data_IF_956580599689
#
_entry.id   IF_956580599689
#
_cell.length_a   1.000
_cell.length_b   1.000
_cell.length_c   1.000
_cell.angle_alpha   90.00
_cell.angle_beta   90.00
_cell.angle_gamma   90.00
#
_symmetry.space_group_name_H-M   'P 1'
#
loop_
_entity.id
_entity.type
_entity.pdbx_description
1 polymer ?
#
# COMPACT_ATOMS: atom_id res chain seq x y z
N UNK A 1 -23.15 13.76 0.45
CA UNK A 1 -23.39 12.67 1.63
C UNK A 1 -22.18 12.16 1.50
N UNK A 2 -21.49 12.03 2.68
CA UNK A 2 -20.17 11.56 2.93
C UNK A 2 -20.37 10.09 2.90
N UNK A 3 -19.22 9.02 2.13
CA UNK A 3 -19.05 7.92 1.63
C UNK A 3 -18.11 7.44 2.31
N UNK A 4 -17.97 5.91 3.43
CA UNK A 4 -17.37 5.54 4.23
C UNK A 4 -16.43 4.44 3.81
N UNK A 5 -15.16 4.55 4.07
CA UNK A 5 -13.89 3.69 3.45
C UNK A 5 -13.73 2.56 4.51
N UNK A 6 -13.51 1.30 4.30
CA UNK A 6 -12.51 0.62 4.84
C UNK A 6 -11.84 0.12 4.28
N UNK A 7 -10.42 -0.17 5.06
CA UNK A 7 -8.92 -0.51 5.23
C UNK A 7 -8.69 -1.69 5.62
N UNK A 8 -8.61 -2.96 4.91
CA UNK A 8 -8.45 -4.02 5.78
C UNK A 8 -6.81 -4.30 5.60
N UNK A 9 -6.40 -4.95 6.09
CA UNK A 9 -4.58 -4.91 6.89
C UNK A 9 -4.36 -3.36 7.05
N UNK A 10 -5.25 -2.75 7.74
CA UNK A 10 -4.54 -1.25 7.86
C UNK A 10 -3.43 -1.11 9.15
N UNK A 11 -3.17 -1.95 10.04
CA UNK A 11 -2.20 -2.73 10.64
C UNK A 11 -0.73 -2.60 9.93
N UNK A 12 -0.95 -3.61 8.66
CA UNK A 12 -0.17 -4.33 7.85
C UNK A 12 0.66 -2.73 6.96
N UNK A 13 2.09 -2.94 6.39
CA UNK A 13 2.86 -1.96 5.81
C UNK A 13 1.83 -1.34 4.91
N UNK A 14 1.51 -1.83 3.94
CA UNK A 14 0.03 -1.41 2.65
C UNK A 14 -0.79 -0.52 3.33
N UNK A 15 -1.22 -1.00 3.76
CA UNK A 15 -2.57 -0.36 4.70
C UNK A 15 -2.69 0.94 5.58
N UNK A 16 -1.50 0.26 6.48
CA UNK A 16 -1.30 1.50 7.51
C UNK A 16 -0.46 2.31 6.86
N UNK A 17 0.33 2.44 5.89
CA UNK A 17 0.74 3.91 5.05
C UNK A 17 -0.40 4.64 4.34
N UNK A 18 -1.25 3.75 3.85
CA UNK A 18 -2.37 4.44 3.02
C UNK A 18 -3.64 4.90 3.91
N UNK A 19 -3.39 4.45 5.51
CA UNK A 19 -4.23 5.07 6.23
C UNK A 19 -3.51 6.22 7.03
N UNK A 20 -2.20 6.63 7.05
CA UNK A 20 -1.69 7.43 7.41
C UNK A 20 -1.21 8.39 7.03
N UNK A 21 -1.59 8.33 4.98
CA UNK A 21 -1.61 9.18 3.67
C UNK A 21 -3.07 10.06 3.97
N UNK A 22 -3.61 8.89 4.03
CA UNK A 22 -5.69 9.81 3.99
C UNK A 22 -5.15 10.75 4.96
N UNK A 23 -4.92 10.66 6.23
CA UNK A 23 -4.78 11.39 7.35
C UNK A 23 -4.15 12.53 7.33
N UNK A 24 -3.15 12.65 6.77
CA UNK A 24 -2.32 13.31 6.64
C UNK A 24 -1.81 14.52 5.43
N UNK A 25 -2.44 14.18 4.86
CA UNK A 25 -2.33 14.79 3.06
C UNK A 25 -3.18 14.82 2.24
N UNK A 26 -4.73 14.72 2.57
CA UNK A 26 -5.90 14.72 2.19
C UNK A 26 -6.71 15.08 3.43
N UNK A 27 -6.95 16.52 3.56
CA UNK A 27 -7.83 16.63 4.89
C UNK A 27 -9.19 16.93 4.17
N UNK A 28 -9.30 16.79 3.00
CA UNK A 28 -10.94 16.54 2.32
C UNK A 28 -11.88 15.00 3.24
N UNK A 29 -10.50 14.27 3.39
CA UNK A 29 -11.05 13.07 3.84
C UNK A 29 -10.64 12.71 5.77
N UNK A 30 -12.26 12.88 6.15
CA UNK A 30 -12.31 12.98 7.37
C UNK A 30 -11.92 11.67 8.38
N UNK A 31 -11.33 11.67 9.66
CA UNK A 31 -11.33 10.64 10.47
C UNK A 31 -12.14 9.74 10.34
N UNK A 32 -13.59 9.99 10.72
CA UNK A 32 -15.02 9.66 10.98
C UNK A 32 -15.43 8.56 9.78
N UNK A 33 -14.87 9.26 8.55
CA UNK A 33 -14.93 8.37 7.25
C UNK A 33 -13.78 7.03 6.73
N UNK A 34 -12.94 7.17 7.92
CA UNK A 34 -12.26 6.05 7.93
C UNK A 34 -12.35 5.01 8.81
N UNK A 35 -12.69 3.73 8.18
CA UNK A 35 -12.84 2.59 9.03
C UNK A 35 -11.53 1.56 8.79
N UNK A 36 -10.67 1.09 9.71
CA UNK A 36 -9.63 0.19 9.79
C UNK A 36 -10.06 -0.90 10.41
N UNK A 37 -10.20 -2.23 9.55
CA UNK A 37 -10.10 -3.40 9.92
C UNK A 37 -9.15 -4.47 10.79
N UNK A 38 -9.19 -4.67 11.71
CA UNK A 38 -8.06 -5.88 12.04
C UNK A 38 -8.31 -6.77 12.68
N UNK A 39 -7.66 -8.02 13.10
CA UNK A 39 -7.84 -9.12 13.38
C UNK A 39 -7.07 -9.29 15.15
N UNK A 40 -6.86 -8.32 15.47
CA UNK A 40 -6.60 -8.22 16.95
C UNK A 40 -6.62 -7.09 18.46
N UNK A 41 -6.95 -7.64 18.59
CA UNK A 41 -6.71 -5.98 20.11
C UNK A 41 -5.78 -5.36 20.10
N UNK A 42 -4.57 -6.18 19.93
CA UNK A 42 -2.99 -4.71 19.67
C UNK A 42 -3.32 -3.87 18.96
N UNK A 43 -3.32 -4.41 17.62
CA UNK A 43 -3.69 -3.74 16.39
C UNK A 43 -4.87 -2.78 16.49
N UNK A 44 -5.81 -3.10 17.66
CA UNK A 44 -6.93 -2.39 17.64
C UNK A 44 -6.52 -0.76 18.19
N UNK A 45 -6.06 -1.12 19.55
CA UNK A 45 -5.57 -0.06 20.44
C UNK A 45 -4.52 0.21 19.65
N UNK A 46 -3.83 0.39 19.05
CA UNK A 46 -2.63 1.18 18.35
C UNK A 46 -3.63 1.88 17.28
N UNK A 47 -4.30 1.52 16.48
CA UNK A 47 -4.72 2.29 15.42
C UNK A 47 -6.13 3.04 16.18
N UNK A 48 -6.76 2.51 17.15
CA UNK A 48 -7.53 3.54 17.97
C UNK A 48 -6.89 5.08 18.42
N UNK A 49 -5.51 5.27 18.79
CA UNK A 49 -4.82 6.31 18.67
C UNK A 49 -5.09 7.71 17.55
N UNK A 50 -4.99 6.75 16.50
CA UNK A 50 -5.82 7.80 15.40
C UNK A 50 -6.65 8.86 15.56
N UNK A 51 -7.49 8.12 16.11
CA UNK A 51 -8.84 8.55 15.96
C UNK A 51 -9.67 8.71 15.02
N UNK A 52 -9.76 7.34 13.83
CA UNK A 52 -10.24 7.24 12.99
C UNK A 52 -11.32 5.96 13.79
N UNK A 53 -12.38 5.05 12.74
CA UNK A 53 -13.22 3.98 13.44
C UNK A 53 -12.33 2.84 13.24
N UNK A 54 -12.30 1.68 14.35
CA UNK A 54 -11.89 0.73 14.13
C UNK A 54 -12.46 -0.47 14.46
N UNK A 55 -12.57 -1.49 13.36
CA UNK A 55 -13.48 -2.71 13.45
C UNK A 55 -12.77 -3.90 13.45
N UNK A 56 -12.80 -4.23 14.43
CA UNK A 56 -12.23 -6.14 15.07
C UNK A 56 -13.26 -6.62 13.70
N UNK A 57 -12.36 -7.71 12.95
CA UNK A 57 -13.48 -7.90 12.14
C UNK A 57 -12.42 -9.14 11.62
N UNK A 58 -12.90 -10.50 11.77
CA UNK A 58 -12.77 -11.24 10.98
C UNK A 58 -13.39 -11.49 9.47
N UNK A 59 -12.62 -11.52 8.29
CA UNK A 59 -12.75 -11.73 7.27
C UNK A 59 -13.77 -13.10 6.42
N UNK A 60 -12.97 -14.02 6.97
CA UNK A 60 -13.58 -15.20 6.72
C UNK A 60 -14.92 -15.58 7.43
N UNK A 61 -15.68 -14.34 8.61
CA UNK A 61 -17.14 -14.47 8.69
C UNK A 61 -17.76 -13.40 7.60
N UNK A 62 -18.51 -14.03 6.54
CA UNK A 62 -19.36 -12.86 5.37
C UNK A 62 -20.47 -12.91 6.70
N UNK A 63 -20.93 -12.96 7.73
CA UNK A 63 -21.92 -12.54 8.28
C UNK A 63 -21.67 -11.02 8.98
N UNK A 64 -20.48 -11.42 10.07
CA UNK A 64 -20.33 -10.37 10.35
C UNK A 64 -19.69 -9.34 9.08
N UNK A 65 -18.84 -9.85 8.35
CA UNK A 65 -18.57 -8.46 7.11
C UNK A 65 -19.64 -7.41 6.94
N UNK A 66 -20.97 -8.90 6.56
CA UNK A 66 -21.78 -8.21 5.81
C UNK A 66 -23.08 -7.04 6.57
N UNK A 67 -22.81 -7.24 8.09
CA UNK A 67 -23.16 -6.44 9.22
C UNK A 67 -22.45 -5.61 9.41
N UNK A 68 -21.10 -5.27 9.24
CA UNK A 68 -20.02 -4.38 9.45
C UNK A 68 -19.97 -3.18 8.50
N UNK A 69 -20.59 -3.23 7.19
CA UNK A 69 -20.44 -2.88 5.88
C UNK A 69 -21.94 -2.10 5.70
N UNK A 70 -22.95 -2.24 6.43
CA UNK A 70 -23.86 -2.30 6.09
C UNK A 70 -24.61 -1.27 7.47
N UNK A 71 -24.02 -1.72 8.77
CA UNK A 71 -24.21 -0.65 9.99
C UNK A 71 -23.35 0.56 9.53
N UNK A 72 -22.11 0.63 8.78
CA UNK A 72 -21.23 1.75 8.67
C UNK A 72 -21.45 2.53 7.27
N UNK A 73 -22.28 2.03 6.55
CA UNK A 73 -22.78 2.68 4.99
C UNK A 73 -21.14 2.50 4.13
N UNK A 74 -20.31 1.61 4.47
CA UNK A 74 -19.08 1.83 4.00
C UNK A 74 -19.60 1.55 2.56
N UNK A 75 -18.87 1.99 1.62
CA UNK A 75 -19.08 2.00 0.02
C UNK A 75 -18.12 2.08 -1.05
N UNK A 76 -16.50 2.12 -0.18
CA UNK A 76 -15.17 1.61 -0.64
C UNK A 76 -14.54 1.20 -0.06
N UNK A 77 -14.20 0.38 -0.39
CA UNK A 77 -12.94 -0.91 0.39
C UNK A 77 -11.54 -1.13 0.08
N UNK A 78 -10.50 -0.74 0.17
CA UNK A 78 -9.53 -1.07 0.21
C UNK A 78 -9.03 -2.42 0.90
N UNK A 79 -8.70 -3.70 -0.35
CA UNK A 79 -8.22 -4.54 0.35
C UNK A 79 -6.93 -4.72 0.43
N UNK A 80 -6.00 -4.58 1.54
CA UNK A 80 -4.59 -4.86 1.72
C UNK A 80 -4.32 -5.77 2.61
N UNK A 81 -5.51 -6.57 3.34
CA UNK A 81 -4.98 -7.87 4.49
C UNK A 81 -4.65 -9.52 3.35
N UNK A 82 -4.70 -9.22 2.28
CA UNK A 82 -3.91 -10.35 1.63
C UNK A 82 -4.51 -10.42 0.17
N UNK A 83 -3.29 -10.81 -0.81
CA UNK A 83 -3.34 -10.30 -1.90
C UNK A 83 -3.67 -11.24 -2.88
N UNK A 84 -3.98 -13.11 -2.34
CA UNK A 84 -4.40 -14.23 -3.02
C UNK A 84 -5.41 -15.40 -2.86
N UNK A 85 -5.40 -14.51 -1.57
CA UNK A 85 -6.39 -15.39 -0.68
C UNK A 85 -7.98 -14.74 -1.41
N UNK A 86 -9.13 -15.79 -2.12
CA UNK A 86 -10.13 -15.03 -2.53
C UNK A 86 -11.16 -15.45 -1.61
N UNK A 87 -10.96 -16.16 -0.25
CA UNK A 87 -11.78 -16.44 0.50
C UNK A 87 -11.91 -15.16 1.78
N UNK A 88 -10.68 -14.46 1.37
CA UNK A 88 -10.78 -13.09 2.33
C UNK A 88 -11.38 -12.29 1.36
N UNK A 89 -11.65 -12.24 0.47
CA UNK A 89 -11.94 -11.41 -0.93
C UNK A 89 -13.68 -11.10 -1.31
N UNK A 90 -14.03 -12.15 -1.22
CA UNK A 90 -15.21 -12.82 -1.68
C UNK A 90 -16.64 -12.41 -0.76
N UNK A 91 -16.47 -12.12 0.56
CA UNK A 91 -17.51 -11.62 1.72
C UNK A 91 -17.29 -10.11 1.63
N UNK A 92 -16.15 -9.47 0.91
CA UNK A 92 -15.81 -7.93 1.00
C UNK A 92 -16.78 -7.47 -0.33
N UNK A 93 -16.71 -8.36 -1.24
CA UNK A 93 -17.70 -7.63 -2.29
C UNK A 93 -18.91 -8.06 -2.37
N UNK A 94 -19.29 -9.52 -1.71
CA UNK A 94 -20.86 -9.06 -1.40
C UNK A 94 -21.35 -8.57 -0.40
N UNK A 95 -20.54 -8.06 0.67
CA UNK A 95 -21.11 -6.73 1.13
C UNK A 95 -21.27 -5.12 0.56
N UNK A 96 -20.42 -5.26 -0.31
CA UNK A 96 -20.60 -3.96 -1.04
C UNK A 96 -21.74 -4.42 -2.24
N UNK A 97 -22.03 -5.33 -3.13
CA UNK A 97 -23.12 -5.75 -3.65
C UNK A 97 -24.17 -5.68 -3.19
N UNK A 98 -24.66 -5.91 -1.89
CA UNK A 98 -25.58 -5.20 -0.93
C UNK A 98 -26.13 -3.89 -1.04
N UNK A 99 -25.07 -3.54 -0.09
CA UNK A 99 -24.48 -1.65 -0.01
C UNK A 99 -24.83 -1.13 -1.40
N UNK A 100 -24.81 -1.08 -2.32
CA UNK A 100 -25.33 -1.08 -3.48
C UNK A 100 -26.59 -0.90 -3.92
N UNK A 101 -27.21 -2.13 -3.62
CA UNK A 101 -28.51 -2.46 -3.75
C UNK A 101 -29.34 -1.76 -2.70
N UNK A 102 -28.83 -1.35 -1.61
CA UNK A 102 -29.62 -0.87 -0.59
C UNK A 102 -29.51 0.83 -1.00
N UNK A 103 -28.64 1.70 -1.11
CA UNK A 103 -27.94 2.24 -1.05
C UNK A 103 -28.24 3.21 -2.22
N UNK A 104 -28.35 2.27 -3.43
CA UNK A 104 -28.73 2.73 -5.07
C UNK A 104 -27.77 3.80 -5.58
N UNK A 105 -26.44 3.75 -4.64
CA UNK A 105 -25.30 4.36 -5.44
C UNK A 105 -23.97 3.37 -5.42
N UNK A 106 -23.16 3.79 -6.52
CA UNK A 106 -21.83 3.02 -6.77
C UNK A 106 -20.98 2.32 -5.53
N UNK A 107 -20.43 1.57 -5.68
CA UNK A 107 -19.61 1.12 -4.54
C UNK A 107 -18.23 0.58 -5.17
N UNK A 108 -17.48 0.43 -4.15
CA UNK A 108 -15.84 0.41 -4.74
C UNK A 108 -15.06 -0.64 -3.92
N UNK A 109 -14.35 -1.87 -4.76
CA UNK A 109 -13.31 -2.95 -4.25
C UNK A 109 -12.38 -2.23 -4.83
N UNK A 110 -11.08 -2.05 -4.11
CA UNK A 110 -9.56 -1.88 -4.67
C UNK A 110 -8.90 -2.78 -3.93
N UNK A 111 -8.08 -3.66 -4.87
CA UNK A 111 -7.77 -4.89 -4.46
C UNK A 111 -6.22 -4.69 -4.21
N UNK A 112 -5.48 -4.67 -3.36
CA UNK A 112 -3.91 -5.15 -3.57
C UNK A 112 -3.45 -6.01 -3.85
N UNK A 113 -2.91 -6.10 -4.89
CA UNK A 113 -1.85 -6.75 -5.35
C UNK A 113 -0.50 -6.52 -5.88
N UNK A 114 0.66 -7.65 -6.02
CA UNK A 114 1.43 -7.78 -6.89
C UNK A 114 1.65 -8.39 -7.94
N UNK A 115 2.76 -7.93 -8.96
CA UNK A 115 2.84 -8.88 -10.21
C UNK A 115 4.66 -8.99 -10.15
N UNK A 116 5.13 -10.17 -10.00
CA UNK A 116 6.17 -10.54 -9.95
C UNK A 116 6.42 -10.82 -11.21
N UNK A 117 7.17 -10.35 -12.03
CA UNK A 117 7.77 -10.41 -13.67
C UNK A 117 9.47 -10.36 -13.12
N UNK A 118 10.73 -11.55 -12.84
CA UNK A 118 11.50 -11.69 -12.86
C UNK A 118 12.70 -11.18 -13.55
N UNK A 119 12.11 -10.65 -15.08
CA UNK A 119 12.70 -9.46 -15.77
C UNK A 119 12.79 -8.19 -15.35
N UNK A 120 11.59 -7.98 -14.49
CA UNK A 120 11.38 -6.68 -14.06
C UNK A 120 12.07 -6.07 -13.16
N UNK A 121 13.04 -5.12 -13.53
CA UNK A 121 13.41 -4.52 -12.18
C UNK A 121 12.95 -2.95 -12.02
N UNK A 122 11.44 -2.79 -12.06
CA UNK A 122 10.94 -1.48 -11.94
C UNK A 122 10.81 -1.52 -10.37
N UNK A 123 10.71 -0.37 -9.59
CA UNK A 123 10.45 -0.15 -8.52
C UNK A 123 9.63 1.13 -8.14
N UNK A 124 8.97 1.53 -6.90
CA UNK A 124 8.02 1.99 -6.53
C UNK A 124 8.39 2.34 -5.05
N UNK A 125 8.62 3.66 -4.77
CA UNK A 125 8.53 3.97 -3.44
C UNK A 125 7.02 3.75 -2.58
N UNK A 126 6.92 3.44 -1.55
CA UNK A 126 5.67 3.30 -0.96
C UNK A 126 5.05 4.14 -0.76
N UNK A 127 5.85 5.85 -0.60
CA UNK A 127 5.25 7.17 -0.74
C UNK A 127 4.45 7.03 -1.77
N UNK A 128 4.88 6.80 -3.01
CA UNK A 128 4.09 7.15 -4.20
C UNK A 128 3.34 6.02 -4.72
N UNK A 129 3.46 4.89 -3.98
CA UNK A 129 2.62 3.81 -4.34
C UNK A 129 1.06 4.55 -3.34
N UNK A 130 1.18 4.46 -2.28
CA UNK A 130 0.18 5.05 -1.31
C UNK A 130 -0.64 6.29 -2.21
N UNK A 131 -0.19 7.13 -2.83
CA UNK A 131 -0.65 7.73 -3.02
C UNK A 131 -1.55 7.92 -4.45
N UNK A 132 -1.08 6.81 -5.04
CA UNK A 132 -2.43 6.03 -6.48
C UNK A 132 -3.00 5.48 -5.62
N UNK A 133 -3.01 4.03 -4.38
CA UNK A 133 -3.81 4.26 -3.41
C UNK A 133 -5.25 5.74 -3.08
N UNK A 134 -4.53 6.59 -2.25
CA UNK A 134 -5.30 7.72 -2.26
C UNK A 134 -6.01 8.56 -3.55
N UNK A 135 -5.50 9.15 -4.83
CA UNK A 135 -6.04 8.99 -5.86
C UNK A 135 -6.89 8.28 -6.19
N UNK A 136 -6.70 7.13 -6.41
CA UNK A 136 -7.99 6.08 -6.80
C UNK A 136 -9.24 5.61 -5.57
N UNK A 137 -8.81 6.14 -4.30
CA UNK A 137 -9.77 6.40 -3.32
C UNK A 137 -10.47 7.79 -3.45
N UNK A 138 -10.31 8.50 -3.67
CA UNK A 138 -10.52 9.91 -3.90
C UNK A 138 -11.34 10.00 -4.89
N UNK A 139 -11.74 9.18 -6.38
CA UNK A 139 -11.97 9.42 -7.34
C UNK A 139 -13.33 8.42 -7.64
N UNK A 140 -13.36 7.00 -6.37
CA UNK A 140 -14.38 6.77 -5.79
C UNK A 140 -15.19 7.83 -5.29
N UNK A 141 -14.66 7.85 -3.96
CA UNK A 141 -15.17 9.12 -3.25
C UNK A 141 -16.00 9.63 -4.18
N UNK A 142 -15.79 10.55 -5.10
CA UNK A 142 -16.55 11.42 -5.84
C UNK A 142 -16.98 10.87 -7.37
N UNK A 143 -17.21 9.71 -7.37
CA UNK A 143 -17.42 8.82 -8.14
C UNK A 143 -17.06 9.68 -9.78
N UNK A 144 -16.08 10.09 -9.76
CA UNK A 144 -15.08 10.20 -11.08
C UNK A 144 -14.65 9.25 -11.77
N UNK A 145 -15.18 9.05 -13.12
CA UNK A 145 -14.89 7.93 -13.82
C UNK A 145 -13.29 7.47 -14.13
N UNK A 146 -13.08 6.23 -13.56
CA UNK A 146 -11.99 5.76 -13.76
C UNK A 146 -11.64 4.36 -14.41
N UNK A 147 -10.80 4.07 -15.12
CA UNK A 147 -10.80 2.76 -15.48
C UNK A 147 -11.40 1.73 -14.77
N UNK A 148 -12.13 1.08 -14.56
CA UNK A 148 -12.68 -0.42 -13.63
C UNK A 148 -12.76 -1.13 -14.07
N UNK A 149 -12.79 -2.59 -13.23
CA UNK A 149 -13.45 -3.81 -13.70
C UNK A 149 -12.15 -4.25 -14.77
N UNK A 150 -12.67 -4.92 -15.83
CA UNK A 150 -11.51 -5.69 -16.89
C UNK A 150 -9.60 -4.79 -17.16
N UNK A 151 -10.60 -3.37 -17.26
CA UNK A 151 -9.34 -2.14 -17.32
C UNK A 151 -8.90 -1.32 -16.13
N UNK A 152 -9.85 -2.14 -15.10
CA UNK A 152 -8.86 -1.14 -13.80
C UNK A 152 -8.02 -1.52 -13.15
N UNK A 153 -7.02 -1.97 -14.10
CA UNK A 153 -5.36 -2.57 -13.01
C UNK A 153 -4.58 -1.75 -13.48
N UNK A 154 -3.91 -1.34 -12.26
CA UNK A 154 -2.95 0.05 -12.11
C UNK A 154 -1.83 -0.31 -11.40
N UNK A 155 -1.01 -0.43 -12.03
CA UNK A 155 0.42 -0.96 -11.98
C UNK A 155 1.75 0.40 -11.35
N UNK A 156 2.23 0.29 -10.08
CA UNK A 156 2.77 1.51 -9.95
C UNK A 156 3.68 1.17 -10.50
N UNK A 157 4.28 1.82 -11.16
CA UNK A 157 5.94 1.60 -11.61
C UNK A 157 6.24 3.19 -11.93
N UNK A 158 7.69 3.78 -11.07
CA UNK A 158 8.30 4.75 -10.63
C UNK A 158 9.31 5.19 -12.02
N UNK A 159 10.23 4.13 -11.52
CA UNK A 159 11.19 3.85 -12.63
C UNK A 159 12.78 2.19 -12.81
N UNK A 160 12.93 2.53 -13.21
CA UNK A 160 13.80 0.98 -13.38
C UNK A 160 15.02 0.99 -12.78
N UNK A 161 15.74 0.15 -12.03
CA UNK A 161 16.25 -0.67 -11.25
C UNK A 161 16.77 -1.33 -11.52
N UNK A 162 18.77 -1.38 -11.70
CA UNK A 162 19.45 -1.92 -11.66
C UNK A 162 19.17 -2.49 -10.59
N UNK A 163 19.14 -3.59 -10.15
CA UNK A 163 19.39 -4.35 -8.95
C UNK A 163 21.08 -4.54 -8.82
N UNK A 164 21.56 -4.74 -9.31
CA UNK A 164 23.69 -4.64 -9.02
C UNK A 164 23.65 -3.29 -8.48
N UNK A 165 23.48 -2.35 -9.38
CA UNK A 165 23.88 -1.01 -8.90
C UNK A 165 23.09 -0.54 -7.35
N UNK A 166 22.44 -0.94 -6.91
CA UNK A 166 21.27 -1.13 -5.93
C UNK A 166 22.03 -1.51 -5.22
N UNK A 167 22.79 -2.99 -5.39
CA UNK A 167 23.49 -3.43 -4.40
C UNK A 167 24.39 -2.84 -3.91
N UNK A 168 25.51 -2.46 -5.11
CA UNK A 168 26.67 -1.70 -4.92
C UNK A 168 26.65 -0.70 -4.09
N UNK A 169 25.80 0.27 -4.11
CA UNK A 169 24.92 1.53 -3.30
C UNK A 169 25.02 0.93 -2.03
N UNK A 170 24.20 -0.06 -1.36
CA UNK A 170 24.10 -0.53 -0.49
C UNK A 170 25.14 -1.32 0.08
N UNK A 171 26.32 -2.03 -0.26
CA UNK A 171 27.28 -2.76 0.44
C UNK A 171 28.67 -1.76 0.61
N UNK A 172 28.49 -0.38 -0.21
CA UNK A 172 29.55 0.52 -0.17
C UNK A 172 28.83 1.37 1.37
N UNK A 173 27.51 2.21 0.99
CA UNK A 173 26.73 2.33 2.88
C UNK A 173 27.17 1.54 4.02
N UNK A 174 27.04 -0.11 3.86
CA UNK A 174 26.98 -0.88 4.93
C UNK A 174 28.59 -0.63 5.45
N UNK A 175 29.57 -0.68 4.52
CA UNK A 175 30.48 -0.71 4.39
C UNK A 175 31.65 0.75 5.20
N UNK A 176 31.08 1.88 4.79
CA UNK A 176 31.65 3.06 5.14
C UNK A 176 30.58 2.74 6.48
N UNK A 177 29.89 2.35 7.35
CA UNK A 177 29.33 2.37 8.57
C UNK A 177 30.32 1.22 9.33
N UNK A 178 31.30 0.58 8.69
CA UNK A 178 31.80 -0.68 9.55
C UNK A 178 30.73 -1.87 9.77
N UNK A 179 29.43 -1.72 9.27
CA UNK A 179 28.60 -3.14 9.08
C UNK A 179 29.59 -3.96 8.63
N UNK A 180 30.06 -4.24 7.61
CA UNK A 180 30.44 -5.35 6.99
C UNK A 180 31.90 -4.72 6.78
N UNK A 181 32.34 -6.44 6.49
CA UNK A 181 33.98 -6.71 5.95
C UNK A 181 33.76 -6.33 4.70
N UNK A 182 33.05 -6.00 3.25
CA UNK A 182 33.60 -5.47 2.18
C UNK A 182 32.25 -4.73 1.70
N UNK A 183 32.91 -3.49 0.61
CA UNK A 183 32.23 -3.07 -0.03
C UNK A 183 31.35 -3.45 -1.43
N UNK A 184 31.55 -4.75 -1.96
CA UNK A 184 31.35 -5.27 -2.67
C UNK A 184 30.35 -6.43 -2.55
N UNK A 185 28.90 -6.83 -3.18
CA UNK A 185 28.23 -7.76 -2.80
C UNK A 185 28.71 -9.04 -3.07
N UNK A 186 29.02 -10.17 -2.41
CA UNK A 186 29.08 -11.49 -3.01
C UNK A 186 28.13 -12.07 -3.60
N UNK A 187 28.57 -13.09 -4.68
CA UNK A 187 27.38 -13.33 -5.73
C UNK A 187 27.52 -14.92 -5.37
N UNK A 188 26.24 -15.78 -4.85
CA UNK A 188 26.29 -17.15 -4.34
C UNK A 188 25.27 -17.33 -5.93
N UNK A 189 26.55 -18.59 -6.68
CA UNK A 189 25.63 -19.06 -7.97
C UNK A 189 24.88 -20.22 -7.72
N UNK A 190 23.45 -20.14 -8.19
CA UNK A 190 22.89 -21.32 -8.64
C UNK A 190 21.91 -20.97 -9.65
N UNK A 191 22.39 -22.32 -10.41
CA UNK A 191 21.82 -22.72 -11.80
C UNK A 191 20.79 -22.45 -12.14
N UNK A 192 19.15 -22.01 -11.31
CA UNK A 192 18.11 -21.65 -11.06
C UNK A 192 17.72 -20.14 -11.24
N UNK A 193 18.85 -19.49 -10.96
CA UNK A 193 19.00 -18.05 -10.89
C UNK A 193 18.71 -17.44 -12.61
N UNK A 194 19.91 -17.98 -13.08
CA UNK A 194 20.16 -18.12 -14.67
C UNK A 194 18.69 -18.07 -15.65
N UNK A 195 18.23 -19.28 -15.19
CA UNK A 195 17.12 -19.34 -16.14
C UNK A 195 15.23 -18.28 -15.99
N UNK A 196 15.76 -17.77 -14.85
CA UNK A 196 14.61 -17.18 -14.27
C UNK A 196 14.86 -15.43 -14.97
N UNK A 197 16.03 -14.72 -14.89
CA UNK A 197 16.34 -13.94 -15.84
C UNK A 197 16.64 -13.48 -17.16
N UNK A 198 16.42 -14.84 -17.77
CA UNK A 198 16.55 -15.08 -19.54
C UNK A 198 15.28 -14.37 -20.36
N UNK A 199 14.19 -14.98 -19.37
CA UNK A 199 12.87 -14.36 -20.23
C UNK A 199 12.51 -13.00 -19.54
N UNK A 200 12.83 -12.09 -20.79
CA UNK A 200 12.53 -10.67 -21.01
C UNK A 200 10.95 -10.49 -21.49
N UNK A 201 10.13 -9.78 -20.45
CA UNK A 201 9.04 -8.81 -20.52
C UNK A 201 9.24 -7.41 -20.59
N UNK A 202 8.87 -6.79 -22.09
CA UNK A 202 8.50 -5.23 -21.75
C UNK A 202 7.47 -5.08 -21.28
N UNK A 203 7.34 -4.81 -20.44
CA UNK A 203 6.46 -4.09 -19.26
C UNK A 203 6.13 -2.62 -19.66
N UNK A 204 5.53 -1.73 -19.82
CA UNK A 204 5.48 -0.24 -19.71
C UNK A 204 3.36 0.07 -18.55
N UNK A 205 3.29 0.57 -17.79
CA UNK A 205 2.73 0.85 -16.86
C UNK A 205 2.11 2.43 -17.10
N UNK A 206 0.90 2.43 -17.70
CA UNK A 206 0.57 3.66 -18.30
C UNK A 206 -0.81 4.10 -17.53
N UNK A 207 -1.43 3.41 -16.74
CA UNK A 207 -2.82 3.04 -16.33
C UNK A 207 -3.00 4.18 -15.07
N UNK A 208 -1.53 4.35 -14.26
CA UNK A 208 -1.53 5.36 -12.79
C UNK A 208 -1.52 7.06 -13.82
N UNK A 209 -0.82 7.15 -14.89
CA UNK A 209 -0.63 8.03 -15.22
C UNK A 209 -1.86 8.71 -15.62
N UNK A 210 -2.68 7.94 -16.46
CA UNK A 210 -3.84 8.42 -17.25
C UNK A 210 -4.84 9.01 -16.27
N UNK A 211 -4.96 9.13 -14.91
CA UNK A 211 -5.52 9.74 -13.87
C UNK A 211 -5.09 10.60 -13.15
N UNK A 212 -3.76 10.84 -13.95
CA UNK A 212 -3.14 11.91 -12.98
C UNK A 212 -1.77 11.74 -12.09
N UNK A 213 -1.50 10.47 -11.72
CA UNK A 213 -0.58 9.67 -10.92
C UNK A 213 0.68 10.12 -11.40
N UNK A 214 1.41 10.86 -10.44
CA UNK A 214 3.14 11.43 -11.18
C UNK A 214 3.82 10.76 -9.97
N UNK A 215 5.07 9.53 -9.90
CA UNK A 215 5.88 9.38 -9.53
C UNK A 215 6.70 10.39 -8.61
N UNK A 216 6.83 10.92 -7.54
CA UNK A 216 7.79 11.62 -7.07
C UNK A 216 9.48 11.45 -6.93
N UNK A 217 9.33 10.46 -6.97
CA UNK A 217 10.43 9.44 -6.91
C UNK A 217 11.31 8.53 -7.67
N UNK A 218 12.17 9.03 -8.41
CA UNK A 218 13.16 8.70 -9.28
C UNK A 218 14.13 7.74 -9.05
N UNK A 219 14.79 7.21 -9.84
CA UNK A 219 16.15 6.39 -9.65
C UNK A 219 17.25 6.78 -9.05
N UNK A 220 17.36 8.25 -9.65
CA UNK A 220 18.80 9.12 -8.36
C UNK A 220 17.98 9.07 -7.32
N UNK A 221 17.06 9.69 -6.96
CA UNK A 221 16.79 9.81 -5.44
C UNK A 221 16.43 9.01 -4.88
N UNK A 222 15.89 7.49 -4.89
CA UNK A 222 16.19 6.42 -4.67
C UNK A 222 17.56 6.02 -4.29
N UNK A 223 18.77 6.27 -5.27
CA UNK A 223 19.93 5.77 -4.81
C UNK A 223 20.53 6.45 -3.89
N UNK A 224 20.32 8.02 -3.83
CA UNK A 224 20.66 9.52 -3.30
C UNK A 224 19.92 8.84 -1.14
N UNK A 225 19.41 8.07 -1.01
CA UNK A 225 18.24 7.85 0.01
C UNK A 225 18.78 6.41 0.90
N UNK A 226 19.02 5.64 0.11
CA UNK A 226 19.76 4.69 0.82
C UNK A 226 20.17 4.85 2.01
N UNK A 227 21.38 5.52 2.26
CA UNK A 227 21.98 6.31 3.52
C UNK A 227 20.93 6.49 4.19
N UNK A 228 19.76 7.18 4.29
CA UNK A 228 19.19 7.48 5.35
C UNK A 228 17.85 6.40 5.67
N UNK A 229 17.53 5.21 4.98
CA UNK A 229 16.63 4.59 4.57
C UNK A 229 17.69 3.71 5.94
N UNK A 230 19.15 3.23 5.35
CA UNK A 230 20.23 2.18 6.61
C UNK A 230 20.13 2.64 8.04
N UNK A 231 20.50 4.12 8.26
CA UNK A 231 20.13 4.78 8.98
C UNK A 231 18.92 4.63 9.99
N UNK A 232 17.44 4.90 9.53
CA UNK A 232 16.32 4.23 10.10
C UNK A 232 16.07 3.19 10.49
N UNK A 233 16.58 2.11 9.65
CA UNK A 233 16.60 0.68 10.52
C UNK A 233 17.67 0.29 11.43
N UNK A 234 18.41 1.20 11.67
CA UNK A 234 19.72 0.75 12.74
C UNK A 234 18.87 1.73 14.17
N UNK A 235 18.13 2.77 13.88
CA UNK A 235 18.02 3.57 14.99
C UNK A 235 16.35 2.91 15.63
N UNK A 236 15.75 1.78 14.85
CA UNK A 236 14.85 0.95 14.77
C UNK A 236 14.90 0.21 15.60
N UNK A 237 15.73 -0.42 15.41
CA UNK A 237 16.52 -2.08 16.00
C UNK A 237 15.27 -3.16 14.88
N UNK A 238 14.67 -2.47 14.14
CA UNK A 238 13.97 -2.74 13.27
C UNK A 238 13.69 -2.20 11.79
N UNK A 239 13.53 -3.18 10.37
CA UNK A 239 13.01 -2.54 9.39
C UNK A 239 11.35 -1.72 9.23
N UNK A 240 11.32 -0.82 9.90
CA UNK A 240 10.69 0.21 10.03
C UNK A 240 10.83 1.37 9.26
N UNK A 241 9.96 2.13 8.46
CA UNK A 241 10.00 2.83 7.66
C UNK A 241 9.77 4.57 8.47
N UNK A 242 10.67 5.25 8.55
CA UNK A 242 10.99 6.95 9.51
C UNK A 242 9.27 7.26 8.53
N UNK A 243 9.31 6.95 7.29
CA UNK A 243 8.09 7.75 7.13
C UNK A 243 6.68 7.55 7.59
N UNK A 244 6.65 6.41 7.85
CA UNK A 244 5.08 5.84 8.61
C UNK A 244 4.85 6.75 10.03
N UNK A 245 6.37 6.48 10.78
CA UNK A 245 5.85 7.09 11.89
C UNK A 245 5.88 9.23 11.92
N UNK A 246 6.77 8.92 10.88
CA UNK A 246 6.59 10.87 10.43
C UNK A 246 5.35 11.33 10.14
N UNK A 247 4.45 10.05 8.97
CA UNK A 247 3.00 10.11 8.66
C UNK A 247 2.27 10.24 10.27
N UNK A 248 2.35 9.67 11.24
CA UNK A 248 1.46 8.92 12.83
C UNK A 248 1.69 10.37 13.33
N UNK A 249 2.83 10.54 13.10
CA UNK A 249 3.28 11.70 14.59
C UNK A 249 2.69 13.02 13.31
N UNK A 250 2.65 13.17 12.26
CA UNK A 250 1.72 14.46 11.66
C UNK A 250 0.28 14.83 11.99
N UNK A 251 -0.28 13.38 12.46
CA UNK A 251 -1.59 12.86 12.67
C UNK A 251 -1.81 13.41 14.03
N UNK A 252 -0.84 12.94 14.75
CA UNK A 252 -1.14 13.28 16.37
C UNK A 252 -0.78 14.88 16.31
N UNK A 253 -0.37 15.20 15.82
CA UNK A 253 -0.31 16.82 16.00
C UNK A 253 -1.55 17.76 15.13
N UNK A 254 -2.77 17.49 15.55
CA UNK A 254 -3.93 18.62 15.56
C UNK A 254 -3.99 18.81 16.55
N UNK A 255 -3.66 20.47 16.48
CA UNK A 255 -4.70 21.24 17.56
C UNK A 255 -6.27 21.53 17.58
#
# INVERSE_FOLDING_TARGET
MSRNILITGAAGYIGGFIVANLLSKHPETTKQQVFAAVRTDEQAKALSTLGINVLKLDLSDEQAVVNEMSSHKISVIVHAANSINPELALPLINALAKQKESAGKPTHFIHVGSSVDPSMTSAVHISGLTALYCRIIHAALKNEEIPSGKEGYYSAVAHETDMWEFQDHLAAAMKARGLVSSNKPEMYSSDFLDALYKSGGNFTATRPQSIGWKPKWDKERFLKNIDSEIEDVLELGKAKSSLIDSLIAAVGRSH
#
